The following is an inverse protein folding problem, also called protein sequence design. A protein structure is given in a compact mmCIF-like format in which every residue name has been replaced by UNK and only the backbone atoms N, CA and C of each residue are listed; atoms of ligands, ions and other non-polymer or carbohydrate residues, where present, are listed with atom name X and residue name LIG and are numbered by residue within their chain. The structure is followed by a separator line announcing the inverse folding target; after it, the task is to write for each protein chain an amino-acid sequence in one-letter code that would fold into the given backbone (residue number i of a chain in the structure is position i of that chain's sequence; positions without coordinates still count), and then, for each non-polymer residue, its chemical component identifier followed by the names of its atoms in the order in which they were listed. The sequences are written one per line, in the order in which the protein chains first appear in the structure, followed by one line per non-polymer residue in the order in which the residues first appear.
data_IF_681594701137
#
_entry.id   IF_681594701137
#
_cell.length_a   1.000
_cell.length_b   1.000
_cell.length_c   1.000
_cell.angle_alpha   90.00
_cell.angle_beta   90.00
_cell.angle_gamma   90.00
#
_symmetry.space_group_name_H-M   'P 1'
#
loop_
_entity.id
_entity.type
_entity.pdbx_description
1 polymer ?
#
# COMPACT_ATOMS: atom_id res chain seq x y z
N UNK A 1 1.92 -24.82 18.38
CA UNK A 1 2.84 -24.33 18.30
C UNK A 1 2.71 -24.17 16.51
N UNK A 2 2.41 -22.94 16.22
CA UNK A 2 1.85 -22.44 15.01
C UNK A 2 3.25 -22.34 14.15
N UNK A 3 3.68 -22.77 13.11
CA UNK A 3 5.05 -23.33 12.55
C UNK A 3 4.95 -22.05 11.32
N UNK A 4 5.24 -21.26 11.62
CA UNK A 4 5.92 -19.93 10.72
C UNK A 4 6.95 -19.84 9.94
N UNK A 5 7.09 -19.85 8.90
CA UNK A 5 8.02 -20.03 7.69
C UNK A 5 7.71 -18.47 7.12
N UNK A 6 9.06 -18.15 6.58
CA UNK A 6 9.19 -16.77 5.81
C UNK A 6 9.80 -17.50 4.36
N UNK A 7 9.12 -16.56 3.23
CA UNK A 7 9.61 -17.12 1.88
C UNK A 7 9.89 -15.40 0.93
N UNK A 8 9.66 -15.71 -0.15
CA UNK A 8 9.90 -14.68 -1.52
C UNK A 8 8.63 -14.90 -2.29
N UNK A 9 7.58 -14.19 -2.40
CA UNK A 9 7.03 -14.12 -3.57
C UNK A 9 7.75 -13.14 -4.88
N UNK A 10 7.31 -13.20 -6.09
CA UNK A 10 7.28 -12.79 -7.47
C UNK A 10 6.13 -11.65 -7.30
N UNK A 11 6.82 -10.65 -7.40
CA UNK A 11 5.77 -9.52 -7.72
C UNK A 11 5.61 -9.06 -9.31
N UNK A 12 3.94 -9.35 -9.88
CA UNK A 12 3.23 -9.03 -11.01
C UNK A 12 3.03 -8.04 -11.06
N UNK A 13 2.43 -6.98 -10.30
CA UNK A 13 2.32 -5.36 -10.68
C UNK A 13 2.25 -4.93 -9.55
N UNK A 14 2.96 -3.48 -9.33
CA UNK A 14 2.57 -2.57 -8.18
C UNK A 14 1.87 -1.82 -8.66
N UNK A 15 0.51 -1.21 -7.70
CA UNK A 15 -0.35 0.02 -8.34
C UNK A 15 -0.16 0.75 -7.28
N UNK A 16 0.40 2.45 -7.41
CA UNK A 16 0.29 3.43 -6.82
C UNK A 16 -1.16 3.69 -6.15
N UNK A 17 -1.47 3.87 -5.09
CA UNK A 17 -2.96 3.89 -4.65
C UNK A 17 -2.80 5.24 -4.10
N UNK A 18 -3.40 6.62 -4.77
CA UNK A 18 -3.17 7.85 -4.58
C UNK A 18 -4.55 8.39 -3.73
N UNK A 19 -4.53 9.51 -2.90
CA UNK A 19 -5.84 9.81 -2.20
C UNK A 19 -5.68 11.56 -2.70
N UNK A 20 -6.72 12.27 -2.96
CA UNK A 20 -6.61 13.41 -2.91
C UNK A 20 -6.88 14.29 -1.50
N UNK A 21 -6.21 15.14 -1.23
CA UNK A 21 -5.92 15.43 0.14
C UNK A 21 -6.40 17.34 -0.48
N UNK A 22 -7.26 18.06 0.34
CA UNK A 22 -7.04 19.55 0.41
C UNK A 22 -6.28 20.00 1.51
N UNK A 23 -5.02 20.11 1.04
CA UNK A 23 -4.28 21.24 1.25
C UNK A 23 -4.66 23.33 1.31
N UNK A 24 -3.76 23.67 2.64
CA UNK A 24 -4.16 24.98 2.28
C UNK A 24 -2.94 25.41 1.85
N UNK A 25 -2.34 26.20 0.74
CA UNK A 25 -1.86 26.58 -0.11
C UNK A 25 -1.42 28.21 0.51
N UNK A 26 -0.29 29.08 1.31
CA UNK A 26 -0.27 30.53 1.21
C UNK A 26 0.02 31.20 -0.41
N UNK A 27 -1.43 31.74 -0.77
CA UNK A 27 -1.13 32.50 -1.99
C UNK A 27 -1.40 34.04 -1.57
N UNK A 28 -0.33 34.67 -2.59
CA UNK A 28 -0.43 36.40 -2.12
C UNK A 28 -1.71 36.56 -3.06
N UNK A 29 -2.66 37.47 -2.54
CA UNK A 29 -3.99 37.85 -2.96
C UNK A 29 -3.85 39.56 -3.27
N UNK A 30 -3.82 40.24 -5.04
CA UNK A 30 -3.35 41.43 -4.29
C UNK A 30 -5.00 42.44 -4.89
N UNK A 31 -5.65 43.06 -4.36
CA UNK A 31 -6.59 43.99 -4.71
C UNK A 31 -6.26 45.11 -5.55
N UNK A 32 -6.94 45.29 -6.57
CA UNK A 32 -6.39 46.19 -7.75
C UNK A 32 -5.90 47.81 -7.04
N UNK A 33 -6.27 48.37 -5.91
CA UNK A 33 -5.55 49.06 -5.04
C UNK A 33 -4.00 49.21 -4.63
N UNK A 34 -3.60 48.07 -5.15
CA UNK A 34 -2.39 47.75 -5.18
C UNK A 34 -1.98 47.11 -3.12
N UNK A 35 -2.57 46.78 -3.15
CA UNK A 35 -2.90 45.95 -1.73
C UNK A 35 -2.60 44.50 -1.78
N UNK A 36 -1.31 43.96 -1.06
CA UNK A 36 -1.24 42.53 -1.50
C UNK A 36 -1.62 41.53 -0.06
N UNK A 37 -2.40 40.46 0.34
CA UNK A 37 -2.34 39.98 1.81
C UNK A 37 -2.43 38.52 0.96
N UNK A 38 -1.22 37.54 2.14
CA UNK A 38 -1.29 36.45 2.00
C UNK A 38 -2.67 35.31 2.89
N UNK A 39 -2.99 34.59 1.56
CA UNK A 39 -4.29 34.05 2.11
C UNK A 39 -4.23 32.76 2.14
N UNK A 40 -4.58 31.82 2.76
CA UNK A 40 -4.73 30.41 2.80
C UNK A 40 -5.80 29.80 2.00
N UNK A 41 -5.25 29.40 0.48
CA UNK A 41 -6.36 28.91 -0.06
C UNK A 41 -6.73 27.22 -0.54
N UNK A 42 -7.33 26.65 -0.23
CA UNK A 42 -7.92 25.39 -0.50
C UNK A 42 -7.36 25.09 -1.74
N UNK A 43 -6.78 23.84 -1.79
CA UNK A 43 -6.43 23.20 -3.08
C UNK A 43 -6.19 21.55 -2.99
N UNK A 44 -6.77 20.95 -3.96
CA UNK A 44 -6.55 19.37 -3.95
C UNK A 44 -5.28 19.01 -4.28
N UNK A 45 -4.89 18.19 -3.95
CA UNK A 45 -3.79 17.51 -4.01
C UNK A 45 -3.61 16.00 -4.04
N UNK A 46 -2.81 15.67 -5.19
CA UNK A 46 -2.73 14.06 -4.99
C UNK A 46 -1.41 13.78 -4.28
N UNK A 47 -1.95 12.87 -3.48
CA UNK A 47 -1.08 12.19 -2.49
C UNK A 47 -0.76 10.42 -2.45
N UNK A 48 0.32 9.77 -3.03
CA UNK A 48 -0.22 7.97 -3.05
C UNK A 48 0.50 8.23 -1.30
N UNK A 49 -0.81 7.06 -1.05
CA UNK A 49 -0.79 6.95 0.51
C UNK A 49 -0.27 5.19 0.55
N UNK A 50 -0.10 4.61 -0.51
CA UNK A 50 0.47 3.20 -0.32
C UNK A 50 0.18 2.09 -1.73
N UNK A 51 0.58 0.98 -1.77
CA UNK A 51 0.45 0.43 -3.02
C UNK A 51 0.40 -1.11 -2.95
N UNK A 52 -1.24 -0.95 -3.94
CA UNK A 52 -1.58 -2.45 -3.63
C UNK A 52 -0.78 -3.42 -5.27
N UNK A 53 -0.16 -4.44 -4.02
CA UNK A 53 1.08 -5.42 -5.30
C UNK A 53 -0.14 -6.54 -5.33
N UNK A 54 0.24 -6.84 -6.73
CA UNK A 54 0.13 -8.25 -7.03
C UNK A 54 1.22 -8.97 -6.87
N UNK A 55 0.96 -10.46 -6.21
CA UNK A 55 2.14 -10.96 -6.04
C UNK A 55 1.66 -12.82 -6.85
N UNK A 56 2.29 -13.40 -7.06
CA UNK A 56 2.54 -15.13 -7.05
C UNK A 56 3.34 -15.58 -6.39
N UNK A 57 3.10 -16.83 -5.68
CA UNK A 57 3.06 -17.86 -5.05
C UNK A 57 2.86 -18.92 -4.81
N UNK A 58 3.44 -19.68 -5.23
CA UNK A 58 3.65 -21.26 -5.70
C UNK A 58 2.27 -21.69 -6.74
N UNK A 59 1.82 -20.35 -7.71
CA UNK A 59 1.20 -20.26 -8.81
C UNK A 59 -0.05 -19.98 -8.33
N UNK A 60 -0.29 -19.20 -7.08
CA UNK A 60 -1.33 -19.15 -7.12
C UNK A 60 -0.90 -17.40 -6.61
N UNK A 61 -1.76 -16.46 -7.43
CA UNK A 61 -1.97 -15.15 -7.11
C UNK A 61 -2.80 -14.11 -6.13
N UNK A 62 -2.54 -13.29 -5.55
CA UNK A 62 -2.85 -13.14 -4.52
C UNK A 62 -2.29 -11.19 -4.31
N UNK A 63 -3.28 -10.57 -3.72
CA UNK A 63 -3.04 -8.68 -3.51
C UNK A 63 -2.53 -8.75 -2.54
N UNK A 64 -1.79 -7.70 -2.04
CA UNK A 64 -1.90 -7.33 -0.61
C UNK A 64 -1.32 -5.54 -0.72
N UNK A 65 -2.01 -4.95 0.03
CA UNK A 65 -1.58 -3.50 0.54
C UNK A 65 -0.57 -3.20 1.41
N UNK A 66 0.69 -2.40 0.75
CA UNK A 66 1.87 -2.04 1.34
C UNK A 66 2.32 -0.64 1.45
N UNK A 67 2.80 -0.21 2.78
CA UNK A 67 3.14 1.13 3.02
C UNK A 67 4.22 2.07 1.59
N UNK A 68 4.89 1.03 1.48
CA UNK A 68 6.10 1.31 0.54
C UNK A 68 6.40 0.11 -0.84
N UNK A 69 6.62 0.59 -1.75
CA UNK A 69 6.88 0.06 -2.94
C UNK A 69 8.04 -1.89 -2.47
N UNK A 70 7.32 -2.39 -2.61
CA UNK A 70 8.24 -3.92 -2.52
C UNK A 70 9.37 -4.23 -3.43
N UNK A 71 9.37 -3.62 -4.92
CA UNK A 71 10.31 -3.96 -5.78
C UNK A 71 9.52 -5.24 -6.80
N UNK A 72 10.50 -6.15 -6.96
CA UNK A 72 10.30 -7.23 -7.44
C UNK A 72 9.98 -8.56 -6.71
N UNK A 73 10.45 -8.49 -5.42
CA UNK A 73 9.95 -9.69 -4.76
C UNK A 73 9.45 -9.15 -3.60
N UNK A 74 8.47 -9.68 -3.24
CA UNK A 74 8.08 -9.82 -1.58
C UNK A 74 8.28 -10.72 -1.23
N UNK A 75 8.52 -9.95 0.03
CA UNK A 75 8.66 -11.22 1.52
C UNK A 75 7.53 -11.61 2.36
N UNK A 76 6.86 -12.51 1.84
CA UNK A 76 5.78 -13.32 2.79
C UNK A 76 6.20 -13.49 3.74
N UNK A 77 4.98 -14.05 4.57
CA UNK A 77 4.99 -15.01 6.03
C UNK A 77 3.97 -16.01 5.55
N UNK A 78 4.13 -17.23 6.11
CA UNK A 78 3.62 -18.39 5.50
C UNK A 78 3.25 -19.30 6.99
N UNK A 79 1.86 -19.45 6.93
CA UNK A 79 1.96 -20.72 8.28
C UNK A 79 1.25 -21.95 8.05
N UNK A 80 2.46 -22.75 8.57
CA UNK A 80 1.92 -24.14 8.02
C UNK A 80 0.91 -25.00 9.36
N UNK A 81 -0.16 -25.03 9.12
CA UNK A 81 -0.72 -26.40 9.79
C UNK A 81 -0.73 -27.68 9.52
N UNK A 82 -0.28 -28.75 10.24
CA UNK A 82 -0.27 -29.93 10.18
C UNK A 82 -1.85 -30.50 9.95
N UNK A 83 -2.05 -31.56 9.13
CA UNK A 83 -2.86 -31.94 8.97
C UNK A 83 -2.89 -33.28 10.04
N UNK A 84 -3.52 -33.63 11.03
CA UNK A 84 -3.04 -34.66 11.93
C UNK A 84 -3.98 -35.87 11.29
N UNK A 85 -3.33 -36.80 10.18
CA UNK A 85 -3.77 -38.32 9.73
C UNK A 85 -4.31 -38.60 10.83
N UNK A 86 -5.56 -38.61 11.62
CA UNK A 86 -6.27 -39.30 12.66
C UNK A 86 -6.92 -40.79 11.92
N UNK A 87 -5.20 -41.57 11.46
CA UNK A 87 -5.81 -42.83 11.19
C UNK A 87 -6.70 -43.36 12.17
N UNK A 88 -7.68 -43.81 12.16
CA UNK A 88 -8.36 -44.65 12.69
C UNK A 88 -8.04 -45.90 13.67
N UNK A 89 -7.71 -46.32 14.64
CA UNK A 89 -6.99 -47.43 15.11
C UNK A 89 -8.12 -48.36 14.70
N UNK A 90 -7.95 -49.35 14.04
CA UNK A 90 -8.77 -50.72 14.23
C UNK A 90 -9.29 -51.36 15.29
#
# INVERSE_FOLDING_TARGET
MEVVRYDYAEVLRVQPVEQVVTVGVMQQQCAAAGRCRQVKVPREMRTTIGYDVDYTYRGSKYRSRLAHDPGRRLRIRIGITPMASTRPRP
#
